data_IF_918218048167
#
_entry.id   IF_918218048167
#
_cell.length_a   1.000
_cell.length_b   1.000
_cell.length_c   1.000
_cell.angle_alpha   90.00
_cell.angle_beta   90.00
_cell.angle_gamma   90.00
#
_symmetry.space_group_name_H-M   'P 1'
#
loop_
_entity.id
_entity.type
_entity.pdbx_description
1 polymer ?
#
# COMPACT_ATOMS: atom_id res chain seq x y z
N UNK A 1 4.64 2.24 13.89
CA UNK A 1 2.80 2.75 13.82
C UNK A 1 3.03 4.16 14.88
N UNK A 2 3.86 4.32 16.11
CA UNK A 2 3.53 4.99 17.12
C UNK A 2 4.07 6.49 16.38
N UNK A 3 4.83 6.67 15.25
CA UNK A 3 5.43 7.77 14.49
C UNK A 3 3.95 8.34 13.43
N UNK A 4 3.06 7.62 13.15
CA UNK A 4 2.06 7.95 12.52
C UNK A 4 0.70 8.00 13.50
N UNK A 5 1.20 8.39 14.76
CA UNK A 5 0.29 8.08 16.01
C UNK A 5 -1.09 6.90 15.77
N UNK A 6 -1.10 5.62 15.45
CA UNK A 6 -1.64 4.76 15.03
C UNK A 6 -1.41 3.68 16.64
N UNK A 7 -2.71 3.61 17.18
CA UNK A 7 -2.55 2.82 18.36
C UNK A 7 -3.48 1.82 18.55
N UNK A 8 -4.11 1.07 17.26
CA UNK A 8 -4.60 -0.30 17.05
C UNK A 8 -3.62 -0.57 15.34
N UNK A 9 -2.97 -1.21 16.08
CA UNK A 9 -2.27 -2.20 15.01
C UNK A 9 -2.31 -3.85 15.52
N UNK A 10 -2.31 -4.23 14.48
CA UNK A 10 -2.63 -6.29 14.82
C UNK A 10 -1.55 -6.84 14.06
N UNK A 11 -0.46 -7.79 14.24
CA UNK A 11 -0.08 -8.54 13.55
C UNK A 11 -0.67 -9.62 13.60
N UNK A 12 -1.26 -10.02 11.96
CA UNK A 12 -2.19 -10.92 11.49
C UNK A 12 -1.98 -12.54 11.84
N UNK A 13 -2.15 -13.60 12.43
CA UNK A 13 -2.37 -14.67 13.12
C UNK A 13 -2.90 -14.59 14.60
N UNK A 14 -2.68 -15.62 15.24
CA UNK A 14 -2.60 -16.09 16.58
C UNK A 14 -1.00 -15.62 17.11
N UNK A 15 -1.12 -15.54 18.64
CA UNK A 15 0.25 -15.29 19.35
C UNK A 15 1.68 -16.21 19.07
N UNK A 16 0.68 -17.35 18.57
CA UNK A 16 1.36 -18.91 18.77
C UNK A 16 2.03 -18.67 17.25
N UNK A 17 1.13 -18.45 16.44
CA UNK A 17 0.99 -18.41 14.62
C UNK A 17 1.55 -17.47 13.97
N UNK A 18 2.50 -16.92 14.21
CA UNK A 18 3.23 -15.83 13.51
C UNK A 18 3.90 -16.36 11.97
N UNK A 19 3.07 -16.24 10.87
CA UNK A 19 4.21 -16.14 9.75
C UNK A 19 5.73 -15.32 9.55
N UNK A 20 6.68 -15.69 8.92
CA UNK A 20 7.87 -14.74 8.59
C UNK A 20 7.75 -14.17 7.05
N UNK A 21 8.31 -12.82 7.38
CA UNK A 21 8.66 -12.74 5.98
C UNK A 21 8.92 -13.66 4.70
N UNK A 22 8.87 -13.41 3.78
CA UNK A 22 9.03 -14.44 2.59
C UNK A 22 9.95 -14.52 2.02
N UNK A 23 10.89 -13.15 1.77
CA UNK A 23 12.00 -12.63 0.85
C UNK A 23 11.67 -12.48 -0.25
N UNK A 24 12.15 -11.64 -1.00
CA UNK A 24 11.81 -11.23 -2.87
C UNK A 24 11.44 -12.51 -3.16
N UNK A 25 10.83 -12.34 -4.52
CA UNK A 25 10.41 -13.24 -5.44
C UNK A 25 11.63 -14.43 -6.02
N UNK A 26 11.35 -15.39 -5.62
CA UNK A 26 12.02 -16.54 -6.17
C UNK A 26 13.22 -16.84 -5.71
N UNK A 27 13.74 -15.91 -4.18
CA UNK A 27 14.58 -16.30 -3.20
C UNK A 27 14.26 -17.64 -2.13
N UNK A 28 14.77 -18.83 -1.69
CA UNK A 28 15.00 -19.68 -1.28
C UNK A 28 13.97 -19.58 -0.11
N UNK A 29 13.73 -18.37 0.56
CA UNK A 29 13.36 -18.14 1.69
C UNK A 29 11.38 -18.40 1.48
N UNK A 30 11.33 -18.12 0.04
CA UNK A 30 9.73 -18.48 -0.26
C UNK A 30 9.20 -20.05 -0.18
N UNK A 31 10.32 -20.67 -0.28
CA UNK A 31 10.28 -22.48 0.10
C UNK A 31 10.12 -22.83 1.42
N UNK A 32 10.23 -22.18 2.64
CA UNK A 32 9.86 -21.79 3.49
C UNK A 32 8.60 -22.14 4.20
N UNK A 33 7.90 -23.65 5.23
CA UNK A 33 7.05 -23.59 5.30
C UNK A 33 6.08 -22.45 6.51
N UNK A 34 7.01 -21.38 7.24
CA UNK A 34 6.44 -20.99 7.84
C UNK A 34 6.47 -19.25 7.35
N UNK A 35 6.17 -19.02 6.06
CA UNK A 35 6.91 -17.97 5.95
C UNK A 35 4.90 -17.24 5.13
N UNK A 36 4.68 -16.23 5.59
CA UNK A 36 3.25 -15.82 4.71
C UNK A 36 3.26 -16.13 3.26
N UNK A 37 4.18 -16.41 2.37
CA UNK A 37 3.90 -16.75 0.43
C UNK A 37 2.81 -17.91 0.93
N UNK A 38 3.53 -19.12 1.79
CA UNK A 38 3.46 -20.27 1.86
C UNK A 38 2.13 -20.53 2.84
N UNK A 39 1.31 -19.79 3.34
CA UNK A 39 0.07 -19.16 4.07
C UNK A 39 -0.96 -20.17 3.21
N UNK A 40 -1.85 -20.84 3.99
CA UNK A 40 -2.61 -21.38 3.37
C UNK A 40 -3.88 -20.19 3.32
N UNK A 41 -4.38 -19.76 2.01
CA UNK A 41 -5.23 -18.65 2.04
C UNK A 41 -6.26 -18.43 3.14
N UNK A 42 -7.22 -19.37 3.19
CA UNK A 42 -8.36 -19.10 3.18
C UNK A 42 -8.02 -19.17 5.16
N UNK A 43 -7.13 -20.25 5.87
CA UNK A 43 -6.65 -19.83 6.97
C UNK A 43 -6.31 -18.67 7.50
N UNK A 44 -5.30 -18.04 6.68
CA UNK A 44 -5.18 -16.67 7.03
C UNK A 44 -5.97 -15.67 6.86
N UNK A 45 -7.21 -15.62 5.63
CA UNK A 45 -8.47 -15.18 5.73
C UNK A 45 -9.50 -15.02 6.68
N UNK A 46 -9.48 -16.33 7.21
CA UNK A 46 -10.11 -16.02 8.64
C UNK A 46 -9.73 -15.70 9.76
N UNK A 47 -8.44 -15.35 10.16
CA UNK A 47 -7.52 -14.51 11.16
C UNK A 47 -8.19 -13.42 10.91
N UNK A 48 -8.06 -12.59 9.64
CA UNK A 48 -8.79 -11.06 9.36
C UNK A 48 -10.01 -10.65 8.99
N UNK A 49 -10.66 -11.99 8.90
CA UNK A 49 -12.65 -12.20 9.14
C UNK A 49 -12.53 -12.14 10.50
N UNK A 50 -12.09 -12.38 11.35
CA UNK A 50 -12.02 -11.95 12.62
C UNK A 50 -12.11 -10.74 13.22
N UNK A 51 -11.10 -9.74 12.50
CA UNK A 51 -10.53 -8.40 12.49
C UNK A 51 -11.49 -7.88 11.80
N UNK A 52 -11.94 -7.91 10.92
CA UNK A 52 -13.07 -7.02 10.35
C UNK A 52 -14.61 -7.61 10.76
N UNK A 53 -15.08 -8.42 11.47
CA UNK A 53 -16.32 -8.25 12.33
C UNK A 53 -16.17 -7.98 13.56
N UNK A 54 -14.93 -7.63 14.07
CA UNK A 54 -15.11 -7.23 15.44
C UNK A 54 -14.94 -5.36 15.21
N UNK A 55 -14.05 -4.95 14.56
CA UNK A 55 -13.68 -3.32 13.72
C UNK A 55 -14.94 -3.02 13.20
N UNK A 56 -15.84 -3.58 12.37
CA UNK A 56 -16.88 -3.37 11.11
C UNK A 56 -15.75 -2.48 9.92
N UNK A 57 -15.00 -2.14 9.44
CA UNK A 57 -14.79 -1.18 8.56
C UNK A 57 -15.53 -0.91 7.49
N UNK A 58 -15.62 0.88 7.08
CA UNK A 58 -16.27 0.79 5.84
C UNK A 58 -15.40 0.54 4.91
N UNK A 59 -14.47 0.91 4.95
CA UNK A 59 -13.34 1.07 4.26
C UNK A 59 -11.61 0.28 4.66
N UNK A 60 -11.15 -0.37 2.96
CA UNK A 60 -10.36 -1.38 3.60
C UNK A 60 -9.29 -1.00 2.17
N UNK A 61 -8.02 -0.89 2.33
CA UNK A 61 -7.23 -0.49 1.98
C UNK A 61 -6.34 -1.27 1.50
N UNK A 62 -5.60 -2.48 0.81
CA UNK A 62 -4.48 -3.05 0.45
C UNK A 62 -3.66 -2.63 -1.08
N UNK A 63 -2.78 -3.82 -1.23
CA UNK A 63 -1.92 -3.91 -2.37
C UNK A 63 -2.92 -4.34 -3.61
N UNK A 64 -2.37 -3.88 -4.77
CA UNK A 64 -2.79 -4.95 -5.95
C UNK A 64 -3.29 -6.09 -6.14
N UNK A 65 -3.33 -6.62 -7.12
CA UNK A 65 -2.72 -8.05 -7.26
C UNK A 65 -1.23 -8.40 -7.41
N UNK A 66 -0.61 -7.49 -7.87
CA UNK A 66 0.84 -7.81 -7.87
C UNK A 66 1.41 -7.35 -6.78
N UNK A 67 0.63 -7.00 -5.61
CA UNK A 67 1.82 -6.63 -4.32
C UNK A 67 2.60 -5.34 -4.69
N UNK A 68 2.27 -4.53 -5.57
CA UNK A 68 2.86 -3.68 -6.00
C UNK A 68 3.93 -3.31 -6.58
N UNK A 69 5.06 -3.42 -5.93
CA UNK A 69 6.58 -4.18 -6.79
C UNK A 69 6.77 -5.77 -6.91
N UNK A 70 6.11 -6.65 -6.73
CA UNK A 70 5.82 -8.33 -6.65
C UNK A 70 6.42 -8.94 -5.34
N UNK A 71 6.37 -7.85 -4.17
CA UNK A 71 6.97 -8.89 -3.04
C UNK A 71 5.98 -10.30 -2.48
N UNK A 72 6.49 -11.39 -2.24
CA UNK A 72 5.13 -12.23 -2.19
C UNK A 72 4.04 -11.87 -1.07
N UNK A 73 4.62 -11.26 0.14
CA UNK A 73 4.05 -11.30 1.12
C UNK A 73 3.26 -9.94 0.83
N UNK A 74 3.26 -9.14 0.10
CA UNK A 74 2.19 -8.04 -0.28
C UNK A 74 0.94 -8.47 -1.36
N UNK A 75 1.60 -9.60 -2.37
CA UNK A 75 0.74 -10.35 -3.35
C UNK A 75 -0.46 -11.11 -2.32
N UNK A 76 0.32 -11.92 -1.34
CA UNK A 76 -0.35 -12.62 -0.23
C UNK A 76 -1.08 -11.73 0.51
N UNK A 77 -0.99 -10.83 0.93
CA UNK A 77 -1.91 -9.61 1.68
C UNK A 77 -2.86 -9.43 0.70
N UNK A 78 -2.53 -8.94 -0.56
CA UNK A 78 -3.67 -8.76 -1.50
C UNK A 78 -4.86 -10.21 -1.36
N UNK A 79 -4.24 -11.09 -1.49
CA UNK A 79 -5.25 -11.76 -1.51
C UNK A 79 -5.68 -12.35 -0.25
N UNK A 80 -5.09 -12.55 0.77
CA UNK A 80 -6.01 -12.97 2.01
C UNK A 80 -6.96 -11.47 2.18
N UNK A 81 -6.74 -10.29 1.75
CA UNK A 81 -7.91 -9.14 2.42
C UNK A 81 -8.98 -9.11 1.13
N UNK A 82 -8.54 -9.82 0.04
CA UNK A 82 -9.79 -9.89 -0.71
C UNK A 82 -10.56 -10.84 -0.16
N UNK A 83 -10.33 -12.25 0.18
CA UNK A 83 -10.85 -13.32 0.26
C UNK A 83 -11.52 -13.05 1.66
N UNK A 84 -10.73 -12.53 2.47
CA UNK A 84 -11.31 -11.90 3.67
C UNK A 84 -12.26 -11.15 3.56
N UNK A 85 -12.74 -10.15 2.90
CA UNK A 85 -13.44 -9.24 2.95
C UNK A 85 -15.07 -10.21 1.90
N UNK A 86 -14.92 -11.01 1.38
CA UNK A 86 -15.86 -12.06 1.09
C UNK A 86 -16.77 -12.84 1.81
N UNK A 87 -15.27 -13.55 3.00
CA UNK A 87 -15.80 -14.24 3.76
C UNK A 87 -16.40 -13.60 5.10
N UNK A 88 -16.01 -12.07 5.14
CA UNK A 88 -16.73 -11.46 6.42
C UNK A 88 -18.32 -11.07 5.63
N UNK A 89 -18.69 -10.68 4.45
CA UNK A 89 -19.89 -10.37 3.87
C UNK A 89 -20.58 -11.47 3.95
N UNK A 90 -20.07 -12.70 3.84
CA UNK A 90 -21.51 -13.87 4.19
C UNK A 90 -21.39 -14.13 5.72
N UNK A 91 -21.19 -13.82 6.43
CA UNK A 91 -20.42 -13.73 7.76
C UNK A 91 -21.35 -12.17 8.53
N UNK A 92 -22.06 -11.54 7.84
CA UNK A 92 -23.04 -10.43 8.10
C UNK A 92 -22.25 -9.15 8.11
N UNK A 93 -20.99 -8.88 7.98
CA UNK A 93 -20.89 -7.24 7.14
C UNK A 93 -19.51 -7.22 6.20
N UNK A 94 -20.20 -6.02 5.35
CA UNK A 94 -19.90 -6.20 3.84
C UNK A 94 -18.92 -4.80 3.79
N UNK A 95 -17.62 -4.92 3.79
CA UNK A 95 -16.93 -3.70 3.09
C UNK A 95 -17.65 -2.66 2.26
N UNK A 96 -18.24 -1.70 2.52
CA UNK A 96 -18.27 -1.07 1.47
C UNK A 96 -17.36 -0.18 0.23
N UNK A 97 -16.07 0.02 0.53
CA UNK A 97 -15.36 0.20 -0.33
C UNK A 97 -13.92 -0.14 -0.06
N UNK A 98 -13.62 -0.58 -1.20
CA UNK A 98 -12.09 -1.27 -1.29
C UNK A 98 -11.14 -0.67 -1.96
N UNK A 99 -10.26 0.04 -1.80
CA UNK A 99 -8.85 0.74 -2.40
C UNK A 99 -7.75 -0.18 -2.51
N UNK A 100 -6.98 -0.33 -3.50
CA UNK A 100 -5.63 -0.65 -4.07
C UNK A 100 -4.70 0.50 -3.80
N UNK A 101 -3.58 0.19 -3.51
CA UNK A 101 -2.34 1.47 -3.21
C UNK A 101 -2.04 1.55 -4.93
N UNK A 102 -2.26 2.75 -5.34
CA UNK A 102 -1.48 2.62 -6.79
C UNK A 102 -0.59 4.19 -6.86
N UNK A 103 0.56 3.56 -8.13
CA UNK A 103 1.77 4.77 -8.92
C UNK A 103 1.49 4.97 -10.06
N UNK A 104 0.50 6.63 -9.91
CA UNK A 104 0.65 7.29 -11.54
C UNK A 104 1.79 7.24 -12.22
N UNK A 105 1.88 6.63 -13.31
CA UNK A 105 3.03 6.74 -14.63
C UNK A 105 3.57 8.42 -14.67
N UNK A 106 2.28 9.56 -14.32
CA UNK A 106 2.92 10.48 -14.35
C UNK A 106 3.64 11.08 -13.37
N UNK A 107 3.41 10.57 -12.29
CA UNK A 107 3.81 10.94 -10.70
C UNK A 107 5.57 10.27 -10.94
N UNK A 108 5.27 9.17 -11.04
CA UNK A 108 6.66 8.41 -11.32
C UNK A 108 7.72 8.99 -12.15
N UNK A 109 7.26 9.45 -13.59
CA UNK A 109 8.03 10.16 -14.49
C UNK A 109 8.43 11.47 -14.05
N UNK A 110 7.26 12.07 -13.42
CA UNK A 110 7.66 13.22 -12.75
C UNK A 110 9.37 13.07 -11.90
N UNK A 111 9.03 12.42 -10.69
CA UNK A 111 10.28 12.10 -9.66
C UNK A 111 11.49 11.56 -10.93
N UNK A 112 11.07 10.65 -11.72
CA UNK A 112 12.52 10.75 -12.32
C UNK A 112 13.25 11.20 -13.15
N UNK A 113 12.53 12.54 -13.96
CA UNK A 113 12.54 13.65 -14.19
C UNK A 113 13.41 14.61 -12.77
N UNK A 114 12.82 14.86 -12.34
CA UNK A 114 13.84 15.47 -10.93
C UNK A 114 14.98 15.10 -10.36
N UNK A 115 14.77 13.73 -10.58
CA UNK A 115 16.00 12.91 -9.66
C UNK A 115 17.34 13.50 -10.78
N UNK A 116 16.84 13.11 -12.11
CA UNK A 116 17.95 13.57 -13.17
C UNK A 116 18.35 14.99 -12.73
N UNK A 117 17.63 15.81 -13.00
CA UNK A 117 17.81 17.24 -12.70
C UNK A 117 18.95 17.65 -11.45
N UNK A 118 18.62 16.73 -10.21
CA UNK A 118 20.08 16.76 -9.25
C UNK A 118 21.29 16.13 -9.55
N UNK A 119 21.44 15.15 -10.58
CA UNK A 119 22.46 14.33 -10.87
C UNK A 119 22.59 13.03 -10.04
N UNK A 120 21.17 12.31 -9.51
CA UNK A 120 20.85 11.22 -9.07
C UNK A 120 19.74 10.62 -9.72
N UNK A 121 19.75 8.98 -9.75
CA UNK A 121 18.99 8.35 -10.68
C UNK A 121 17.96 8.09 -9.56
N UNK A 122 16.46 7.28 -9.60
CA UNK A 122 15.24 7.07 -9.26
C UNK A 122 15.11 5.57 -9.12
N UNK A 123 15.96 4.86 -8.34
CA UNK A 123 15.98 3.30 -7.74
C UNK A 123 16.82 2.79 -8.88
N UNK A 124 17.87 3.49 -9.94
CA UNK A 124 18.76 2.69 -10.67
C UNK A 124 17.68 2.76 -12.02
N UNK A 125 16.42 3.00 -12.29
CA UNK A 125 15.67 3.17 -13.37
C UNK A 125 16.25 4.15 -14.49
N UNK A 126 16.17 3.48 -15.76
CA UNK A 126 16.57 4.75 -16.83
C UNK A 126 15.05 5.25 -17.17
N UNK A 127 14.47 4.73 -17.18
CA UNK A 127 12.88 5.56 -17.90
C UNK A 127 11.58 4.39 -16.92
N UNK A 128 10.56 4.80 -17.20
CA UNK A 128 9.35 3.95 -16.48
C UNK A 128 9.09 3.10 -16.75
N UNK A 129 10.02 2.78 -17.78
CA UNK A 129 9.11 1.29 -18.30
C UNK A 129 9.96 -0.08 -17.59
N UNK A 130 10.85 0.83 -17.29
CA UNK A 130 11.74 -0.10 -15.90
C UNK A 130 10.95 -0.29 -14.63
N UNK A 131 9.98 0.11 -14.24
CA UNK A 131 9.19 0.09 -12.86
C UNK A 131 7.80 -0.54 -13.26
N UNK A 132 7.85 -1.48 -12.94
CA UNK A 132 6.23 -2.74 -12.61
C UNK A 132 5.52 -2.07 -12.02
N UNK A 133 5.80 -1.37 -11.36
CA UNK A 133 4.93 -0.85 -10.05
C UNK A 133 4.54 0.57 -10.44
N UNK A 134 4.62 1.31 -11.78
CA UNK A 134 3.99 2.44 -12.17
C UNK A 134 2.54 2.43 -13.08
N UNK A 135 1.84 2.51 -12.79
CA UNK A 135 0.23 2.05 -13.34
C UNK A 135 -0.55 2.96 -14.27
N UNK A 136 -1.17 2.69 -15.07
CA UNK A 136 -1.74 3.33 -15.88
C UNK A 136 -2.00 4.69 -14.91
N UNK A 137 -2.46 6.57 -15.54
CA UNK A 137 -3.09 7.16 -14.55
C UNK A 137 -4.72 7.26 -14.78
N UNK A 138 -5.04 6.37 -15.73
CA UNK A 138 -6.36 6.72 -15.30
C UNK A 138 -7.00 5.45 -13.93
N UNK A 139 -6.06 4.83 -13.69
CA UNK A 139 -6.50 3.50 -12.55
C UNK A 139 -6.24 4.14 -11.05
N UNK A 140 -5.52 5.38 -11.28
CA UNK A 140 -5.76 6.34 -9.93
C UNK A 140 -7.28 7.07 -10.11
N UNK A 141 -8.02 6.31 -9.23
CA UNK A 141 -9.83 6.74 -9.38
C UNK A 141 -9.71 8.00 -8.00
N UNK A 142 -8.38 8.08 -7.26
CA UNK A 142 -8.57 8.29 -5.96
C UNK A 142 -7.53 9.00 -5.46
N UNK A 143 -7.09 10.55 -4.80
CA UNK A 143 -5.91 10.65 -4.48
C UNK A 143 -6.39 11.39 -2.86
N UNK A 144 -5.26 11.42 -1.82
CA UNK A 144 -5.59 12.02 -0.62
C UNK A 144 -4.46 12.65 -0.78
N UNK A 145 -4.79 14.06 -0.47
CA UNK A 145 -3.90 14.67 -0.50
C UNK A 145 -3.45 15.44 1.03
N UNK A 146 -2.06 15.32 1.63
CA UNK A 146 -2.05 15.00 2.99
C UNK A 146 -0.41 15.59 2.95
N UNK A 147 -0.42 16.53 2.80
CA UNK A 147 1.03 17.38 2.96
C UNK A 147 1.85 17.70 4.70
N UNK A 148 0.42 18.09 5.20
CA UNK A 148 0.95 17.77 6.64
C UNK A 148 1.23 17.06 7.53
N UNK A 149 1.13 15.45 6.78
CA UNK A 149 1.38 14.25 7.47
C UNK A 149 2.67 14.05 6.76
N UNK A 150 3.58 14.67 6.18
CA UNK A 150 4.96 14.12 5.38
C UNK A 150 6.24 14.26 6.31
N UNK A 151 6.06 14.63 7.65
CA UNK A 151 6.55 14.54 8.26
C UNK A 151 6.86 13.12 9.24
N UNK A 152 5.32 13.49 9.75
CA UNK A 152 5.12 11.61 10.43
C UNK A 152 5.78 10.88 9.40
N UNK A 153 4.96 10.53 7.73
CA UNK A 153 5.48 9.72 6.93
C UNK A 153 7.07 9.52 6.94
N UNK A 154 7.94 10.56 6.59
CA UNK A 154 9.49 10.22 7.17
C UNK A 154 10.21 9.86 8.28
N UNK A 155 9.43 10.33 9.33
CA UNK A 155 9.54 9.48 10.57
C UNK A 155 9.32 8.19 11.06
N UNK A 156 8.39 7.54 10.04
CA UNK A 156 7.65 6.44 9.82
C UNK A 156 8.76 5.62 9.10
N UNK A 157 9.37 6.59 8.07
CA UNK A 157 10.64 5.59 7.05
C UNK A 157 11.33 5.38 7.88
N UNK A 158 11.95 6.29 8.67
CA UNK A 158 13.42 6.36 9.43
C UNK A 158 13.13 5.17 10.48
N UNK A 159 12.37 4.92 10.98
CA UNK A 159 11.49 3.53 12.09
C UNK A 159 11.82 2.40 11.29
N UNK A 160 12.18 2.37 10.36
CA UNK A 160 12.54 1.16 9.35
C UNK A 160 14.03 1.18 9.21
N UNK A 161 14.75 1.42 9.82
CA UNK A 161 16.11 1.62 10.02
C UNK A 161 17.04 0.54 9.32
N UNK A 162 16.74 -0.92 10.16
CA UNK A 162 17.37 -1.98 9.16
C UNK A 162 17.04 -2.14 8.20
N UNK A 163 16.30 -1.53 6.70
CA UNK A 163 15.37 -1.90 5.66
C UNK A 163 15.87 -0.72 5.07
N UNK A 164 15.89 0.53 5.59
CA UNK A 164 15.56 1.99 4.75
C UNK A 164 16.55 3.03 5.44
N UNK A 165 17.53 2.80 4.51
CA UNK A 165 18.89 4.19 4.79
C UNK A 165 19.05 5.53 4.76
N UNK A 166 19.41 6.17 6.23
CA UNK A 166 19.11 7.65 5.60
C UNK A 166 19.68 8.11 4.22
N UNK A 167 20.39 7.64 3.61
CA UNK A 167 21.24 7.86 2.24
C UNK A 167 20.67 7.11 1.40
N UNK A 168 19.61 6.81 1.38
CA UNK A 168 19.04 5.35 0.16
C UNK A 168 18.17 6.80 -0.12
N UNK A 169 17.71 5.66 -1.83
CA UNK A 169 16.70 6.23 -2.93
C UNK A 169 15.60 6.86 -1.74
N UNK A 170 14.90 6.28 -1.34
CA UNK A 170 13.87 7.18 -0.26
C UNK A 170 13.69 8.63 -0.10
N UNK A 171 14.95 7.93 1.10
CA UNK A 171 15.08 9.83 1.50
C UNK A 171 15.85 10.77 0.50
N UNK A 172 16.61 10.33 -0.62
CA UNK A 172 17.12 11.35 -1.75
C UNK A 172 15.90 12.29 -2.17
N UNK A 173 14.64 11.21 -2.47
CA UNK A 173 13.82 12.22 -3.02
C UNK A 173 13.32 13.45 -2.14
N UNK A 174 13.02 13.03 -0.96
CA UNK A 174 12.46 14.12 -0.07
C UNK A 174 13.75 15.02 0.24
N UNK A 175 15.03 15.03 0.63
CA UNK A 175 16.22 15.69 0.34
C UNK A 175 16.34 16.57 -0.98
N UNK A 176 15.90 16.41 -2.08
CA UNK A 176 16.25 16.91 -3.15
C UNK A 176 15.28 17.48 -4.11
N UNK A 177 14.26 16.86 -3.80
CA UNK A 177 12.81 17.56 -4.21
C UNK A 177 11.56 18.33 -3.24
N UNK A 178 11.96 18.23 -1.84
CA UNK A 178 11.32 18.76 -0.76
C UNK A 178 10.07 17.93 -0.51
N UNK A 179 9.55 17.99 0.39
CA UNK A 179 8.63 17.51 1.31
C UNK A 179 7.29 17.05 1.04
N UNK A 180 7.22 17.99 -0.55
CA UNK A 180 5.79 17.63 -0.99
C UNK A 180 5.66 16.46 -1.96
N UNK A 181 6.90 15.89 -2.33
CA UNK A 181 6.85 14.60 -2.87
C UNK A 181 5.69 13.62 -2.64
N UNK A 182 5.47 13.51 -1.40
CA UNK A 182 5.31 12.55 -0.52
C UNK A 182 4.02 12.98 -0.03
N UNK A 183 3.51 14.25 -0.67
CA UNK A 183 2.23 14.34 0.07
C UNK A 183 0.94 14.10 -0.26
N UNK A 184 1.03 13.58 -1.62
CA UNK A 184 -0.42 13.20 -2.12
C UNK A 184 0.13 11.23 -2.62
N UNK A 185 -1.25 10.88 -1.73
CA UNK A 185 -1.39 9.08 -2.08
C UNK A 185 -2.35 8.82 -2.92
N UNK A 186 -2.04 7.99 -3.77
CA UNK A 186 -3.25 7.74 -5.31
C UNK A 186 -4.10 6.29 -5.30
N UNK A 187 -4.95 5.88 -4.74
CA UNK A 187 -5.78 4.47 -4.90
C UNK A 187 -6.69 4.45 -5.96
N UNK A 188 -6.65 3.11 -6.57
CA UNK A 188 -7.77 2.65 -7.65
C UNK A 188 -8.90 1.51 -6.57
N UNK A 189 -10.29 2.45 -6.64
CA UNK A 189 -11.49 2.01 -6.24
C UNK A 189 -11.67 0.88 -6.89
N UNK A 190 -11.81 -0.46 -6.11
CA UNK A 190 -12.04 -1.79 -6.85
C UNK A 190 -13.17 -1.88 -6.64
N UNK A 191 -13.91 -1.48 -5.36
CA UNK A 191 -15.35 -2.05 -5.14
C UNK A 191 -15.88 -0.85 -4.45
N UNK A 192 -17.23 -0.57 -4.39
CA UNK A 192 -18.01 0.52 -4.14
C UNK A 192 -18.03 1.63 -5.17
N UNK A 193 -18.11 2.64 -4.97
CA UNK A 193 -19.09 3.87 -6.19
C UNK A 193 -18.27 5.26 -5.19
N UNK A 194 -17.55 5.44 -6.49
CA UNK A 194 -16.82 7.29 -5.81
C UNK A 194 -17.77 7.65 -5.64
N UNK A 195 -17.39 8.73 -4.93
CA UNK A 195 -18.55 10.09 -4.68
C UNK A 195 -17.59 11.27 -4.25
N UNK A 196 -18.15 12.37 -4.63
CA UNK A 196 -17.96 13.92 -4.01
C UNK A 196 -17.26 13.94 -2.69
N UNK A 197 -16.06 15.11 -2.27
CA UNK A 197 -15.48 15.64 -3.91
C UNK A 197 -14.83 15.46 -4.38
N UNK A 198 -14.37 16.10 -5.67
CA UNK A 198 -13.71 15.53 -7.15
C UNK A 198 -12.74 16.70 -6.82
N UNK A 199 -11.79 16.12 -7.90
CA UNK A 199 -10.17 16.52 -8.14
C UNK A 199 -11.04 17.32 -9.99
N UNK A 200 -9.83 17.95 -10.53
CA UNK A 200 -10.13 18.33 -12.20
C UNK A 200 -9.92 17.20 -12.54
N UNK A 201 -9.45 16.15 -12.28
CA UNK A 201 -9.47 14.77 -13.72
C UNK A 201 -10.35 14.12 -13.02
N UNK A 202 -11.49 14.22 -12.21
CA UNK A 202 -12.24 13.57 -11.56
C UNK A 202 -12.32 11.63 -10.65
N UNK A 203 -11.01 12.10 -10.01
CA UNK A 203 -10.59 11.63 -9.04
C UNK A 203 -11.30 11.98 -7.56
N UNK A 204 -11.42 10.89 -7.05
CA UNK A 204 -12.46 11.20 -5.56
C UNK A 204 -10.83 11.47 -4.09
N UNK A 205 -11.51 12.47 -3.59
CA UNK A 205 -10.65 13.52 -2.71
C UNK A 205 -10.30 12.89 -1.14
N UNK A 206 -11.73 12.46 -0.98
CA UNK A 206 -12.09 11.34 0.28
C UNK A 206 -12.58 10.21 0.02
N UNK A 207 -11.60 9.49 0.30
CA UNK A 207 -11.82 7.61 0.50
C UNK A 207 -13.22 7.08 1.24
N UNK A 208 -13.88 8.56 2.14
CA UNK A 208 -14.44 7.95 3.19
C UNK A 208 -15.93 8.90 2.49
N UNK A 209 -15.85 9.40 1.55
CA UNK A 209 -17.04 9.99 0.52
C UNK A 209 -18.38 8.86 0.01
N UNK A 210 -19.72 9.42 0.57
CA UNK A 210 -20.50 8.41 0.21
C UNK A 210 -20.34 7.02 1.12
N UNK A 211 -19.65 6.41 2.08
CA UNK A 211 -19.49 5.80 2.90
C UNK A 211 -19.89 6.63 4.44
N UNK A 212 -21.24 5.81 5.17
CA UNK A 212 -21.88 6.43 6.29
C UNK A 212 -22.15 4.92 7.40
#
# INVERSE_FOLDING_TARGET
MAQLGINDFRVLGDPNKKWRDSGMMGTPQNERGNVFWQADLDEASQELVKIILEIKPQVLITYDEFGGYGHPDHIKAHQVAMRATELAAEQGWQVSKIYWNTIPRSVIQMGIEKMKEVGSDFFGAQSIDDLPFAKPDELATTVVNAPEYVPQKLAAMKAHATQISEDGPFFALSKNLGLSVWGDEYYTLVKGEKAAPFDSNGRELDIFAGVI
#
